data_IF_124760435536
#
_entry.id   IF_124760435536
#
_cell.length_a   1.000
_cell.length_b   1.000
_cell.length_c   1.000
_cell.angle_alpha   90.00
_cell.angle_beta   90.00
_cell.angle_gamma   90.00
#
_symmetry.space_group_name_H-M   'P 1'
#
loop_
_entity.id
_entity.type
_entity.pdbx_description
1 polymer ?
#
# COMPACT_ATOMS: atom_id res chain seq x y z
N UNK A 1 0.22 -2.58 48.62
CA UNK A 1 1.54 -3.40 47.15
C UNK A 1 1.09 -2.04 45.80
N UNK A 2 2.51 -1.79 45.70
CA UNK A 2 3.08 -1.27 44.95
C UNK A 2 1.92 -1.45 43.56
N UNK A 3 1.54 -1.62 42.71
CA UNK A 3 0.83 -2.18 41.99
C UNK A 3 2.18 -1.36 40.67
N UNK A 4 3.23 -1.96 40.51
CA UNK A 4 4.09 -1.04 39.27
C UNK A 4 3.45 -0.55 38.31
N UNK A 5 3.13 0.71 37.49
CA UNK A 5 2.74 0.75 36.31
C UNK A 5 3.17 -0.01 35.17
N UNK A 6 2.17 -0.68 34.50
CA UNK A 6 2.45 -1.23 33.39
C UNK A 6 3.22 -0.98 32.38
N UNK A 7 4.19 -1.33 31.62
CA UNK A 7 4.95 -0.78 30.24
C UNK A 7 4.06 -0.74 29.39
N UNK A 8 4.43 0.50 28.57
CA UNK A 8 3.18 0.92 27.60
C UNK A 8 3.95 1.39 26.58
N UNK A 9 3.11 0.98 25.11
CA UNK A 9 3.87 1.23 24.21
C UNK A 9 2.84 2.26 23.24
N UNK A 10 3.29 4.06 23.27
CA UNK A 10 2.45 4.43 22.50
C UNK A 10 2.19 4.07 21.27
N UNK A 11 0.96 4.74 20.66
CA UNK A 11 1.15 4.28 18.84
C UNK A 11 0.17 5.63 18.48
N UNK A 12 -0.13 5.74 17.31
CA UNK A 12 -1.13 6.76 16.55
C UNK A 12 -1.66 5.62 15.60
N UNK A 13 -2.85 5.27 15.44
CA UNK A 13 -3.44 4.47 14.11
C UNK A 13 -3.94 5.42 13.24
N UNK A 14 -3.71 5.08 11.90
CA UNK A 14 -3.68 5.69 10.76
C UNK A 14 -4.16 5.18 9.43
N UNK A 15 -4.93 5.17 8.63
CA UNK A 15 -5.61 4.62 7.39
C UNK A 15 -5.83 5.33 6.12
N UNK A 16 -5.17 5.07 5.33
CA UNK A 16 -5.11 5.46 3.99
C UNK A 16 -5.79 4.17 2.87
N UNK A 17 -6.87 4.64 2.22
CA UNK A 17 -7.54 3.63 1.75
C UNK A 17 -8.01 2.43 1.60
N UNK A 18 -8.46 2.27 3.12
CA UNK A 18 -9.29 0.91 4.23
C UNK A 18 -8.00 0.02 4.50
N UNK A 19 -6.66 0.26 4.46
CA UNK A 19 -5.59 -0.63 4.80
C UNK A 19 -5.40 0.21 6.07
N UNK A 20 -5.27 -0.18 7.27
CA UNK A 20 -5.05 0.25 8.73
C UNK A 20 -3.62 0.63 9.38
N UNK A 21 -2.75 0.83 9.72
CA UNK A 21 -1.14 0.94 10.23
C UNK A 21 -1.70 1.75 11.66
N UNK A 22 -0.58 0.89 12.51
CA UNK A 22 -0.27 1.70 13.35
C UNK A 22 1.15 1.84 13.50
N UNK A 23 1.15 3.20 14.17
CA UNK A 23 2.73 4.29 13.78
C UNK A 23 2.92 4.28 15.07
N UNK A 24 4.32 3.50 15.41
CA UNK A 24 5.09 3.69 16.57
C UNK A 24 6.69 3.95 16.45
N UNK A 25 6.90 4.17 17.72
CA UNK A 25 8.39 4.81 18.01
C UNK A 25 9.26 3.34 18.22
N UNK A 26 10.04 2.86 17.22
CA UNK A 26 10.98 1.87 17.85
C UNK A 26 11.80 1.56 18.56
N UNK A 27 12.06 2.82 19.21
CA UNK A 27 12.96 2.85 20.56
C UNK A 27 12.07 2.78 22.00
N UNK A 28 10.41 2.71 21.86
CA UNK A 28 9.69 2.27 22.72
C UNK A 28 9.36 0.83 23.18
N UNK A 29 10.12 0.07 22.21
CA UNK A 29 9.81 -1.08 22.13
C UNK A 29 11.89 -2.28 22.50
N UNK A 30 11.99 -2.62 23.27
CA UNK A 30 13.23 -3.51 23.70
C UNK A 30 12.50 -4.83 23.46
N UNK A 31 13.05 -5.39 22.29
CA UNK A 31 12.59 -6.59 21.82
C UNK A 31 12.29 -7.21 20.41
N UNK A 32 12.04 -8.13 20.08
CA UNK A 32 11.30 -8.74 19.12
C UNK A 32 10.08 -7.51 18.33
N UNK A 33 10.83 -7.34 16.99
CA UNK A 33 9.45 -6.26 16.26
C UNK A 33 8.70 -6.99 15.61
N UNK A 34 8.78 -7.87 14.75
CA UNK A 34 7.91 -9.21 14.70
C UNK A 34 7.09 -9.58 15.56
N UNK A 35 7.47 -10.08 16.83
CA UNK A 35 6.69 -10.95 17.38
C UNK A 35 5.51 -9.62 18.19
N UNK A 36 6.25 -8.30 18.46
CA UNK A 36 5.60 -7.43 19.22
C UNK A 36 4.19 -6.81 17.60
N UNK A 37 4.61 -6.85 16.40
CA UNK A 37 3.81 -6.70 15.70
C UNK A 37 3.16 -7.18 15.27
N UNK A 38 3.16 -8.90 15.31
CA UNK A 38 2.11 -9.56 15.36
C UNK A 38 0.84 -9.70 16.61
N UNK A 39 1.37 -9.10 17.96
CA UNK A 39 0.69 -8.93 19.01
C UNK A 39 -0.20 -7.81 19.28
N UNK A 40 0.47 -6.39 18.35
CA UNK A 40 -0.68 -4.89 18.08
C UNK A 40 -0.72 -5.31 17.03
N UNK A 41 -1.12 -6.14 16.09
CA UNK A 41 -1.87 -6.44 14.74
C UNK A 41 -3.01 -7.28 15.54
N UNK A 42 -3.32 -7.93 16.22
CA UNK A 42 -4.30 -8.75 16.45
C UNK A 42 -5.43 -8.43 16.74
N UNK A 43 -6.87 -7.80 16.15
CA UNK A 43 -7.70 -7.63 16.02
C UNK A 43 -9.08 -8.00 17.47
N UNK A 44 -8.42 -9.10 17.72
CA UNK A 44 -8.96 -9.18 19.01
C UNK A 44 -8.28 -8.94 20.57
N UNK A 45 -6.89 -9.23 20.94
CA UNK A 45 -6.20 -9.06 21.83
C UNK A 45 -5.73 -8.19 21.71
N UNK A 46 -5.20 -7.26 20.72
CA UNK A 46 -4.47 -6.48 20.08
C UNK A 46 -5.24 -4.96 20.01
N UNK A 47 -4.22 -3.86 19.38
CA UNK A 47 -5.31 -2.71 19.15
C UNK A 47 -5.71 -3.05 17.35
N UNK A 48 -5.58 -4.11 16.80
CA UNK A 48 -5.72 -4.63 15.26
C UNK A 48 -5.24 -3.46 14.36
N UNK A 49 -4.60 -3.72 13.29
CA UNK A 49 -4.30 -3.38 11.99
C UNK A 49 -3.60 -4.54 11.17
N UNK A 50 -3.25 -3.58 9.74
CA UNK A 50 -2.59 -4.66 8.77
C UNK A 50 -1.13 -4.85 8.76
N UNK A 51 -0.74 -3.91 9.51
CA UNK A 51 0.80 -3.95 10.14
C UNK A 51 0.91 -2.42 10.56
N UNK A 52 2.14 -2.67 11.29
CA UNK A 52 3.05 -2.12 11.88
C UNK A 52 3.97 -1.13 11.44
N UNK A 53 4.19 0.45 11.00
CA UNK A 53 5.02 0.93 10.97
C UNK A 53 6.01 1.52 11.59
N UNK A 54 7.22 0.76 12.23
CA UNK A 54 8.25 1.27 13.22
C UNK A 54 9.16 2.52 13.15
N UNK A 55 8.97 3.59 13.59
CA UNK A 55 9.73 4.71 13.23
C UNK A 55 11.21 4.82 14.02
N UNK A 56 12.43 5.19 13.67
CA UNK A 56 13.48 5.30 13.84
C UNK A 56 14.16 6.70 13.13
N UNK A 57 14.80 7.49 14.16
CA UNK A 57 15.92 8.63 13.87
C UNK A 57 16.69 8.62 12.62
N UNK A 58 16.78 9.12 11.46
CA UNK A 58 17.16 8.83 9.99
C UNK A 58 17.85 10.32 9.74
N UNK A 59 19.47 10.32 9.38
CA UNK A 59 20.64 11.37 9.05
C UNK A 59 20.46 12.26 8.04
N UNK A 60 19.30 11.87 7.04
CA UNK A 60 19.18 12.19 5.97
C UNK A 60 17.48 12.55 5.58
N UNK A 61 17.02 11.49 5.80
CA UNK A 61 15.11 11.59 6.03
C UNK A 61 14.62 12.05 7.28
N UNK A 62 13.36 13.20 6.99
CA UNK A 62 12.78 12.90 8.40
C UNK A 62 12.43 12.27 9.24
N UNK A 63 12.28 10.76 8.90
CA UNK A 63 12.48 9.60 9.80
C UNK A 63 12.69 8.16 8.82
N UNK A 64 13.03 7.02 9.15
CA UNK A 64 13.51 5.94 9.19
C UNK A 64 12.36 5.13 9.25
N UNK A 65 11.44 4.19 8.50
CA UNK A 65 10.17 3.85 8.95
C UNK A 65 10.75 1.86 8.15
N UNK A 66 10.51 1.18 9.04
CA UNK A 66 10.09 -0.12 8.99
C UNK A 66 8.75 -0.97 9.05
N UNK A 67 8.13 -1.27 7.75
CA UNK A 67 7.27 -1.98 7.71
C UNK A 67 6.96 -3.54 7.99
N UNK A 68 6.18 -3.67 9.36
CA UNK A 68 5.67 -5.44 9.57
C UNK A 68 4.57 -5.62 9.15
N UNK A 69 4.25 -6.83 8.65
CA UNK A 69 2.40 -7.07 8.27
C UNK A 69 1.99 -7.71 9.74
N UNK A 70 0.76 -7.77 9.77
CA UNK A 70 0.13 -8.32 11.16
C UNK A 70 0.74 -9.66 11.14
N UNK A 71 1.29 -10.40 9.99
CA UNK A 71 1.85 -12.01 10.78
C UNK A 71 3.12 -11.79 11.14
N UNK A 72 3.32 -10.60 11.26
CA UNK A 72 4.82 -10.25 11.87
C UNK A 72 5.91 -10.40 10.36
N UNK A 73 5.94 -10.57 9.55
CA UNK A 73 6.82 -10.74 8.38
C UNK A 73 7.09 -8.87 8.10
N UNK A 74 8.70 -8.74 7.67
CA UNK A 74 8.93 -7.52 7.02
C UNK A 74 8.80 -7.29 5.81
N UNK A 75 8.33 -6.35 5.36
CA UNK A 75 8.20 -5.75 3.75
C UNK A 75 8.87 -4.48 3.97
N UNK A 76 9.13 -4.64 2.54
CA UNK A 76 9.90 -3.23 1.95
C UNK A 76 9.54 -2.13 2.11
N UNK A 77 8.16 -2.08 1.83
CA UNK A 77 7.35 -0.57 1.67
C UNK A 77 5.63 -1.02 1.32
N UNK A 78 5.07 -0.22 1.75
CA UNK A 78 3.69 -0.26 1.59
C UNK A 78 3.39 1.31 1.03
N UNK A 79 3.06 1.88 -0.10
CA UNK A 79 2.06 2.94 -0.37
C UNK A 79 1.35 3.57 0.43
N UNK A 80 0.69 2.80 1.21
CA UNK A 80 -0.22 3.02 1.89
C UNK A 80 -0.13 3.50 3.61
N UNK A 81 1.14 2.92 3.75
CA UNK A 81 1.54 2.71 5.18
C UNK A 81 2.32 3.92 5.11
N UNK A 82 3.66 4.25 4.08
CA UNK A 82 4.56 5.45 4.12
C UNK A 82 3.71 6.60 3.89
N UNK A 83 2.34 7.06 3.53
CA UNK A 83 1.38 7.75 3.50
C UNK A 83 0.62 8.26 5.09
N UNK A 84 0.55 7.21 5.26
CA UNK A 84 0.40 7.18 7.35
C UNK A 84 1.11 7.77 8.21
N UNK A 85 2.40 7.28 7.86
CA UNK A 85 3.88 8.03 8.12
C UNK A 85 4.04 9.37 8.11
N UNK A 86 3.95 9.77 6.85
CA UNK A 86 3.68 11.41 6.35
C UNK A 86 2.34 11.73 7.04
N UNK A 87 1.29 11.18 7.23
CA UNK A 87 -0.01 11.83 8.08
C UNK A 87 0.82 12.20 9.58
N UNK A 88 1.38 11.43 9.93
CA UNK A 88 1.59 11.63 11.51
C UNK A 88 2.98 12.58 11.53
N UNK A 89 4.04 12.99 10.58
CA UNK A 89 4.85 13.91 10.37
C UNK A 89 3.77 15.08 9.57
N UNK A 90 3.19 15.18 9.43
CA UNK A 90 2.46 16.24 8.90
C UNK A 90 1.56 17.23 9.68
N UNK A 91 1.08 16.21 11.27
CA UNK A 91 0.57 16.40 12.20
C UNK A 91 1.22 17.27 13.18
N UNK A 92 2.85 16.95 12.83
CA UNK A 92 3.64 17.44 14.25
C UNK A 92 4.43 18.63 13.41
N UNK A 93 4.45 18.79 12.34
CA UNK A 93 5.34 20.11 11.70
C UNK A 93 4.96 20.55 10.47
N UNK A 94 4.94 22.07 10.01
CA UNK A 94 4.18 22.85 9.24
C UNK A 94 5.61 22.56 7.70
N UNK A 95 5.38 21.01 7.15
CA UNK A 95 6.07 20.75 5.86
C UNK A 95 4.96 20.51 4.68
N UNK A 96 5.64 21.23 3.98
CA UNK A 96 4.88 20.57 2.69
C UNK A 96 5.66 19.34 2.01
N UNK A 97 6.89 18.88 2.34
CA UNK A 97 7.27 17.40 2.00
C UNK A 97 7.61 16.63 3.31
N UNK A 98 7.28 15.14 3.43
CA UNK A 98 8.24 14.19 4.20
C UNK A 98 9.04 13.30 3.61
N UNK A 99 10.47 13.40 3.85
CA UNK A 99 11.13 12.25 3.33
C UNK A 99 11.02 11.38 4.54
N UNK A 100 10.78 10.06 3.79
CA UNK A 100 10.43 9.18 4.77
C UNK A 100 11.11 7.58 3.92
N UNK A 101 12.34 7.02 4.88
CA UNK A 101 13.26 6.22 4.45
C UNK A 101 12.49 4.68 4.68
N UNK A 102 12.48 4.21 3.58
CA UNK A 102 11.86 2.55 3.67
C UNK A 102 12.98 1.87 3.20
N UNK A 103 12.61 0.83 3.91
CA UNK A 103 13.44 -0.36 2.86
C UNK A 103 13.51 -0.68 1.40
N UNK A 104 12.57 0.22 0.32
CA UNK A 104 12.66 0.35 -0.66
C UNK A 104 13.11 1.53 -0.86
N UNK A 105 13.80 1.95 -0.04
CA UNK A 105 14.93 3.36 -0.44
C UNK A 105 13.87 4.55 0.51
N UNK A 106 14.81 6.21 -0.31
CA UNK A 106 14.18 6.92 0.39
C UNK A 106 12.58 7.44 -0.90
N UNK A 107 11.72 7.69 0.16
CA UNK A 107 10.46 8.34 -0.47
C UNK A 107 9.91 9.61 -0.29
N UNK A 108 9.51 10.22 -0.96
CA UNK A 108 8.97 11.67 -0.92
C UNK A 108 8.10 11.62 -0.75
N UNK A 109 6.84 11.96 0.23
CA UNK A 109 5.55 12.55 0.61
C UNK A 109 4.97 13.71 0.33
N UNK A 110 4.82 14.52 -1.12
CA UNK A 110 4.40 15.75 -0.91
C UNK A 110 3.17 16.15 -0.14
N UNK A 111 2.59 17.02 0.83
CA UNK A 111 1.21 17.35 1.47
C UNK A 111 0.90 18.46 0.11
N UNK A 112 -0.59 18.14 -0.85
CA UNK A 112 -1.44 18.29 -1.38
C UNK A 112 -2.62 19.27 -1.03
N UNK A 113 -2.90 18.90 0.27
CA UNK A 113 -4.07 19.23 0.99
C UNK A 113 -4.46 18.71 2.15
N UNK A 114 -5.32 19.22 3.30
CA UNK A 114 -5.48 18.52 4.36
C UNK A 114 -6.54 18.88 4.87
N UNK A 115 -7.42 18.49 5.37
CA UNK A 115 -8.98 18.35 6.20
C UNK A 115 -9.25 17.70 7.35
N UNK A 116 -9.13 18.24 8.34
CA UNK A 116 -8.81 18.08 9.87
C UNK A 116 -8.19 16.81 9.71
N UNK A 117 -8.23 15.33 10.24
CA UNK A 117 -7.41 14.22 10.39
C UNK A 117 -7.37 14.07 9.17
N UNK A 118 -7.62 14.02 8.01
CA UNK A 118 -7.33 13.19 6.39
C UNK A 118 -6.18 14.74 5.88
N UNK A 119 -5.36 13.52 6.06
CA UNK A 119 -4.33 14.41 4.74
C UNK A 119 -4.18 13.88 3.05
N UNK A 120 -3.99 15.00 2.36
CA UNK A 120 -3.85 14.36 1.16
C UNK A 120 -2.20 14.39 0.49
N UNK A 121 -1.80 13.03 0.02
CA UNK A 121 -0.35 13.25 -0.24
C UNK A 121 -0.34 13.05 -2.14
N UNK A 122 0.69 13.80 -2.61
CA UNK A 122 1.38 13.21 -3.85
C UNK A 122 2.57 12.32 -3.66
N UNK A 123 2.62 11.04 -4.29
CA UNK A 123 4.42 10.74 -4.05
C UNK A 123 4.60 9.92 -4.87
N UNK A 124 6.25 10.35 -5.86
CA UNK A 124 6.68 9.79 -6.67
C UNK A 124 6.76 8.30 -6.60
N UNK A 125 6.67 7.78 -7.48
CA UNK A 125 6.18 5.81 -7.73
C UNK A 125 7.90 5.38 -8.34
N UNK A 126 8.38 6.28 -8.90
CA UNK A 126 9.51 6.22 -9.95
C UNK A 126 8.82 5.71 -11.22
N UNK A 127 9.65 5.44 -12.19
CA UNK A 127 9.44 4.52 -13.83
C UNK A 127 8.91 3.46 -13.89
N UNK A 128 8.17 2.91 -14.46
CA UNK A 128 7.27 1.78 -14.52
C UNK A 128 8.36 1.12 -15.79
N UNK A 129 8.45 -0.12 -15.45
CA UNK A 129 9.19 -1.45 -16.19
C UNK A 129 8.04 -2.27 -16.91
N UNK A 130 7.81 -2.18 -18.44
CA UNK A 130 6.72 -2.40 -18.91
C UNK A 130 7.05 -3.92 -19.75
N UNK A 131 7.07 -5.49 -19.18
CA UNK A 131 7.90 -6.35 -20.29
C UNK A 131 6.88 -6.29 -21.42
N UNK A 132 5.79 -6.25 -21.53
CA UNK A 132 4.33 -6.20 -22.43
C UNK A 132 3.35 -6.80 -22.34
N UNK A 133 2.59 -7.80 -23.13
CA UNK A 133 1.35 -8.40 -22.97
C UNK A 133 1.65 -9.83 -22.48
N UNK A 134 1.18 -10.87 -22.15
CA UNK A 134 1.57 -11.93 -21.80
C UNK A 134 0.16 -12.55 -21.82
N UNK A 135 -0.17 -13.97 -22.55
CA UNK A 135 -1.22 -15.10 -22.43
C UNK A 135 -0.92 -15.52 -21.43
N UNK A 136 -1.68 -16.34 -20.48
CA UNK A 136 -1.54 -16.96 -19.09
C UNK A 136 -3.01 -17.99 -19.92
N UNK A 137 -2.59 -19.36 -20.59
CA UNK A 137 -3.67 -20.77 -20.08
C UNK A 137 -3.52 -21.46 -19.30
N UNK A 138 -4.67 -22.25 -19.11
CA UNK A 138 -4.83 -22.85 -17.94
C UNK A 138 -6.30 -23.54 -17.88
N UNK A 139 -6.28 -24.69 -17.77
CA UNK A 139 -7.65 -25.27 -17.39
C UNK A 139 -8.49 -24.62 -16.41
N UNK A 140 -9.15 -24.31 -17.45
CA UNK A 140 -10.53 -23.21 -16.46
C UNK A 140 -10.67 -21.95 -16.69
N UNK A 141 -9.02 -21.29 -16.72
CA UNK A 141 -8.55 -20.43 -16.48
C UNK A 141 -7.50 -19.37 -17.99
N UNK A 142 -8.29 -19.06 -18.73
CA UNK A 142 -7.71 -17.86 -19.66
C UNK A 142 -7.49 -16.59 -19.20
N UNK A 143 -6.47 -15.94 -19.36
CA UNK A 143 -6.01 -14.56 -19.14
C UNK A 143 -5.06 -14.02 -20.12
N UNK A 144 -5.30 -12.76 -20.59
CA UNK A 144 -4.42 -12.00 -21.28
C UNK A 144 -4.36 -10.93 -20.38
N UNK A 145 -2.88 -10.12 -19.85
CA UNK A 145 -2.93 -9.38 -19.29
C UNK A 145 -1.35 -8.42 -19.90
N UNK A 146 -1.98 -7.28 -19.15
CA UNK A 146 -0.08 -6.61 -19.43
C UNK A 146 0.56 -6.74 -18.22
N UNK A 147 2.05 -7.32 -18.52
CA UNK A 147 2.71 -7.25 -17.16
C UNK A 147 3.49 -5.56 -16.96
N UNK A 148 3.34 -5.22 -15.83
CA UNK A 148 4.00 -3.61 -15.26
C UNK A 148 4.85 -3.87 -13.76
N UNK A 149 5.95 -3.40 -13.83
CA UNK A 149 6.43 -2.92 -12.45
C UNK A 149 6.87 -2.07 -12.19
N UNK A 150 6.44 -2.18 -10.42
CA UNK A 150 6.38 -0.55 -9.83
C UNK A 150 7.74 -0.87 -9.24
N UNK A 151 8.92 -1.39 -9.05
CA UNK A 151 9.68 -2.42 -8.09
C UNK A 151 8.82 -3.41 -7.71
N UNK A 152 7.80 -4.27 -7.76
CA UNK A 152 7.40 -5.41 -7.46
C UNK A 152 6.25 -5.74 -8.95
N UNK A 153 5.95 -6.80 -9.26
CA UNK A 153 5.38 -7.32 -10.94
C UNK A 153 3.85 -7.24 -10.04
N UNK A 154 3.18 -6.74 -11.39
CA UNK A 154 2.24 -6.95 -11.54
C UNK A 154 1.81 -7.35 -12.55
N UNK A 155 0.53 -7.88 -12.50
CA UNK A 155 -0.18 -8.44 -14.07
C UNK A 155 -1.66 -8.37 -13.88
N UNK A 156 -1.44 -7.16 -14.86
CA UNK A 156 -3.08 -6.18 -15.43
C UNK A 156 -3.96 -6.81 -16.33
N UNK A 157 -5.03 -7.80 -15.75
CA UNK A 157 -5.94 -8.40 -16.75
C UNK A 157 -7.68 -7.44 -17.33
N UNK A 158 -7.58 -6.52 -17.97
CA UNK A 158 -8.68 -5.48 -18.25
C UNK A 158 -10.25 -6.80 -18.54
N UNK A 159 -10.84 -6.10 -17.87
CA UNK A 159 -12.34 -7.00 -17.68
C UNK A 159 -13.32 -5.73 -18.23
N UNK A 160 -14.11 -6.56 -19.06
CA UNK A 160 -16.04 -5.21 -18.64
C UNK A 160 -16.64 -5.87 -17.55
N UNK A 161 -16.63 -6.84 -17.06
CA UNK A 161 -17.54 -6.71 -15.62
C UNK A 161 -16.47 -7.51 -14.85
N UNK A 162 -15.95 -7.99 -13.49
CA UNK A 162 -15.53 -8.94 -12.41
C UNK A 162 -15.91 -10.18 -12.71
N UNK A 163 -15.42 -11.28 -12.86
CA UNK A 163 -15.70 -12.34 -12.97
C UNK A 163 -16.11 -12.84 -11.71
N UNK A 164 -17.06 -13.74 -11.91
CA UNK A 164 -17.38 -14.98 -10.38
C UNK A 164 -16.05 -15.23 -9.96
N UNK A 165 -15.58 -15.24 -8.52
CA UNK A 165 -14.66 -15.91 -8.40
C UNK A 165 -12.84 -15.50 -9.17
N UNK A 166 -12.91 -14.46 -8.92
CA UNK A 166 -12.04 -13.49 -10.11
C UNK A 166 -10.96 -14.08 -8.84
N UNK A 167 -10.79 -13.80 -7.19
CA UNK A 167 -9.56 -14.13 -6.40
C UNK A 167 -9.35 -15.52 -6.24
N UNK A 168 -9.92 -16.94 -6.99
CA UNK A 168 -9.36 -17.93 -7.49
C UNK A 168 -8.70 -17.80 -8.42
N UNK A 169 -9.01 -17.20 -9.71
CA UNK A 169 -7.97 -16.29 -10.50
C UNK A 169 -7.01 -15.99 -10.20
N UNK A 170 -7.24 -15.02 -9.57
CA UNK A 170 -6.29 -14.27 -9.36
C UNK A 170 -4.92 -15.60 -8.47
N UNK A 171 -5.26 -15.78 -8.09
CA UNK A 171 -4.61 -17.06 -7.27
C UNK A 171 -3.07 -18.11 -7.87
N UNK A 172 -4.69 -18.52 -8.91
CA UNK A 172 -3.68 -19.28 -9.87
C UNK A 172 -2.89 -18.78 -10.95
N UNK A 173 -2.88 -17.64 -11.09
CA UNK A 173 -2.51 -16.71 -11.70
C UNK A 173 -1.39 -16.04 -11.32
N UNK A 174 -1.29 -15.65 -9.81
CA UNK A 174 -0.28 -15.20 -9.26
C UNK A 174 0.83 -16.11 -9.07
N UNK A 175 0.52 -17.51 -9.04
CA UNK A 175 1.15 -18.72 -8.88
C UNK A 175 1.88 -19.29 -10.31
N UNK A 176 1.69 -18.36 -11.10
CA UNK A 176 2.09 -19.13 -12.46
C UNK A 176 3.50 -19.30 -12.86
N UNK A 177 4.00 -20.21 -13.72
CA UNK A 177 5.46 -20.86 -13.60
C UNK A 177 6.02 -19.46 -14.67
N UNK A 178 5.02 -18.68 -15.62
CA UNK A 178 5.90 -17.32 -15.75
C UNK A 178 6.05 -16.07 -15.00
N UNK A 179 5.55 -15.93 -14.00
CA UNK A 179 5.76 -15.34 -12.27
C UNK A 179 6.80 -16.17 -11.33
N UNK A 180 8.57 -16.92 -11.14
CA UNK A 180 8.94 -17.59 -10.74
C UNK A 180 9.02 -17.00 -9.04
N UNK A 181 8.67 -15.73 -8.67
CA UNK A 181 9.16 -15.00 -7.55
C UNK A 181 6.94 -14.78 -7.26
N UNK A 182 6.04 -15.14 -7.87
CA UNK A 182 4.55 -14.65 -8.12
C UNK A 182 4.35 -13.62 -8.60
N UNK A 183 3.25 -12.86 -8.58
CA UNK A 183 2.88 -11.93 -9.07
C UNK A 183 1.95 -11.25 -8.68
N UNK A 184 1.94 -9.99 -8.28
CA UNK A 184 -0.04 -9.51 -7.85
C UNK A 184 -0.73 -9.17 -9.32
N UNK A 185 -1.95 -9.83 -8.84
CA UNK A 185 -3.27 -9.44 -10.28
C UNK A 185 -3.82 -8.38 -9.66
N UNK A 186 -4.08 -7.40 -11.04
CA UNK A 186 -5.22 -6.77 -10.85
C UNK A 186 -6.41 -6.72 -11.89
N UNK A 187 -7.81 -7.04 -11.63
CA UNK A 187 -8.21 -7.07 -12.92
C UNK A 187 -9.04 -5.35 -12.74
N UNK A 188 -9.02 -5.15 -14.20
CA UNK A 188 -9.50 -3.59 -14.57
C UNK A 188 -10.82 -3.53 -15.47
N UNK A 189 -11.76 -2.90 -14.87
CA UNK A 189 -13.09 -2.41 -15.71
C UNK A 189 -12.65 -1.07 -15.82
N UNK A 190 -12.65 -0.63 -17.05
CA UNK A 190 -12.76 0.74 -17.54
C UNK A 190 -13.84 1.72 -17.16
N UNK A 191 -13.98 2.73 -16.50
CA UNK A 191 -15.65 2.88 -16.49
C UNK A 191 -15.53 4.67 -16.60
N UNK A 192 -14.46 5.20 -17.27
CA UNK A 192 -14.86 6.32 -18.31
C UNK A 192 -13.05 6.64 -18.80
N UNK A 193 -13.20 7.75 -19.40
CA UNK A 193 -11.96 8.49 -20.45
C UNK A 193 -10.42 8.77 -19.43
N UNK A 194 -11.22 8.98 -18.01
CA UNK A 194 -10.18 8.98 -16.88
C UNK A 194 -10.11 8.36 -15.96
N UNK A 195 -10.84 7.32 -15.63
CA UNK A 195 -11.50 6.48 -14.44
C UNK A 195 -11.11 4.85 -14.98
N UNK A 196 -10.81 4.40 -13.88
CA UNK A 196 -10.97 2.56 -13.54
C UNK A 196 -10.99 2.47 -12.75
N UNK A 197 -12.01 1.18 -12.13
CA UNK A 197 -12.24 0.30 -11.17
C UNK A 197 -11.51 -0.73 -10.81
N UNK A 198 -10.49 -1.25 -9.99
CA UNK A 198 -9.90 -2.53 -9.86
C UNK A 198 -10.56 -3.42 -8.18
N UNK A 199 -10.22 -4.96 -8.86
CA UNK A 199 -10.45 -5.55 -7.92
C UNK A 199 -8.75 -5.96 -7.93
N UNK A 200 -7.62 -6.09 -6.20
CA UNK A 200 -6.39 -6.32 -6.21
C UNK A 200 -6.35 -7.60 -5.25
N UNK A 201 -5.58 -8.81 -6.08
CA UNK A 201 -4.69 -9.99 -5.67
C UNK A 201 -3.50 -10.03 -5.24
N UNK A 202 -3.21 -9.72 -3.88
CA UNK A 202 -2.00 -9.20 -3.88
C UNK A 202 -0.97 -10.73 -3.13
N UNK A 203 0.41 -10.70 -3.93
CA UNK A 203 1.04 -11.64 -3.48
C UNK A 203 1.33 -11.79 -2.18
N UNK A 204 1.12 -13.24 -2.15
CA UNK A 204 1.46 -13.55 -0.82
C UNK A 204 0.10 -12.95 0.39
N UNK A 205 -0.37 -12.18 -0.03
CA UNK A 205 -1.42 -11.73 1.31
C UNK A 205 -3.10 -11.96 0.78
N UNK A 206 -3.39 -12.35 -0.93
CA UNK A 206 -4.88 -12.49 -1.48
C UNK A 206 -5.45 -11.50 -1.55
N UNK A 207 -6.72 -11.21 -1.22
CA UNK A 207 -7.90 -10.11 -1.89
C UNK A 207 -7.53 -9.20 -0.76
N UNK A 208 -6.85 -8.02 -1.77
CA UNK A 208 -6.77 -6.99 -0.20
C UNK A 208 -8.09 -5.44 -0.90
N UNK A 209 -7.69 -4.51 -0.18
CA UNK A 209 -8.81 -3.30 -0.65
C UNK A 209 -8.31 -2.45 -1.12
N UNK A 210 -6.86 -2.26 -1.21
CA UNK A 210 -6.13 -1.10 -1.59
C UNK A 210 -4.79 -1.56 -1.67
N UNK A 211 -4.10 -1.18 -2.98
CA UNK A 211 -2.68 -1.29 -3.59
C UNK A 211 -2.44 -0.03 -3.72
N UNK A 212 -1.18 0.87 -3.61
CA UNK A 212 -0.67 1.74 -4.25
C UNK A 212 -0.03 1.84 -5.64
N UNK A 213 1.03 0.67 -5.10
CA UNK A 213 1.46 -0.28 -6.67
C UNK A 213 0.35 -0.83 -7.50
N UNK A 214 0.19 -1.33 -7.17
CA UNK A 214 -1.43 -2.22 -7.87
C UNK A 214 -2.37 -0.95 -8.49
N UNK A 215 -2.71 -0.03 -8.05
CA UNK A 215 -3.07 1.25 -8.32
C UNK A 215 -2.16 1.73 -9.75
N UNK A 216 -1.09 1.91 -9.43
CA UNK A 216 -0.11 2.93 -10.18
C UNK A 216 0.15 1.44 -11.21
N UNK A 217 -0.32 -0.03 -11.52
CA UNK A 217 0.00 -0.97 -12.22
C UNK A 217 -0.88 -0.94 -12.94
N UNK A 218 -2.44 -0.46 -12.72
CA UNK A 218 -3.50 -0.93 -13.41
C UNK A 218 -3.96 0.49 -14.03
N UNK A 219 -2.90 1.84 -13.57
CA UNK A 219 -4.00 2.95 -14.66
C UNK A 219 -2.52 3.43 -15.51
N UNK A 220 -1.11 2.78 -15.66
CA UNK A 220 0.17 2.60 -16.35
C UNK A 220 -0.31 1.42 -17.84
N UNK A 221 -0.98 0.20 -17.15
CA UNK A 221 -1.09 -0.55 -18.22
C UNK A 221 -2.41 -0.11 -19.35
N UNK A 222 -3.84 0.75 -18.43
CA UNK A 222 -4.54 1.42 -18.80
C UNK A 222 -3.92 2.53 -19.90
N UNK A 223 -3.08 3.16 -19.56
CA UNK A 223 -2.69 4.24 -20.36
C UNK A 223 -2.04 3.92 -21.63
N UNK A 224 -1.21 2.80 -21.22
CA UNK A 224 -0.33 1.86 -22.71
C UNK A 224 -1.62 1.26 -23.79
N UNK A 225 -2.10 1.01 -23.06
CA UNK A 225 -3.22 0.11 -23.75
C UNK A 225 -4.33 1.24 -24.46
N UNK A 226 -3.94 2.63 -24.78
CA UNK A 226 -4.59 3.44 -24.49
C UNK A 226 -6.34 4.13 -24.24
N UNK A 227 -6.61 2.98 -23.17
CA UNK A 227 -7.95 2.98 -22.72
C UNK A 227 -8.67 4.28 -22.23
N UNK A 228 -7.62 4.57 -21.90
CA UNK A 228 -7.28 6.26 -20.60
C UNK A 228 -6.42 7.02 -20.93
N UNK A 229 -6.68 8.35 -20.24
CA UNK A 229 -5.51 9.39 -20.16
C UNK A 229 -5.30 9.62 -18.96
N UNK A 230 -3.75 10.40 -18.63
CA UNK A 230 -3.41 10.65 -17.18
C UNK A 230 -3.96 12.02 -17.09
N UNK A 231 -4.03 12.84 -16.22
CA UNK A 231 -4.16 11.68 -14.82
C UNK A 231 -5.49 10.63 -14.10
N UNK A 232 -5.55 9.35 -14.29
CA UNK A 232 -6.16 8.61 -13.98
C UNK A 232 -6.84 8.18 -12.55
N UNK A 233 -8.37 8.50 -12.31
CA UNK A 233 -8.82 8.10 -11.14
C UNK A 233 -9.08 6.73 -11.03
N UNK A 234 -8.70 5.91 -9.93
CA UNK A 234 -8.54 4.42 -9.77
C UNK A 234 -9.16 4.60 -8.60
N UNK A 235 -10.45 4.01 -8.55
CA UNK A 235 -11.49 3.51 -7.28
C UNK A 235 -11.13 1.65 -7.06
N UNK A 236 -10.63 1.71 -5.72
CA UNK A 236 -10.50 0.40 -5.09
C UNK A 236 -11.51 0.28 -4.06
N UNK A 237 -11.93 -1.23 -3.77
CA UNK A 237 -12.47 -1.30 -2.52
C UNK A 237 -12.86 -0.39 -1.27
N UNK A 238 -11.29 0.01 -1.17
CA UNK A 238 -10.65 0.33 -0.15
C UNK A 238 -10.69 2.08 -0.20
N UNK A 239 -10.89 2.60 -1.06
CA UNK A 239 -11.21 4.04 -1.60
C UNK A 239 -9.99 4.35 -2.81
N UNK A 240 -10.30 6.08 -3.34
CA UNK A 240 -9.99 6.10 -4.54
C UNK A 240 -8.42 6.80 -3.90
N UNK A 241 -7.90 6.58 -5.26
CA UNK A 241 -6.42 7.25 -5.50
C UNK A 241 -6.46 7.58 -7.09
N UNK A 242 -5.72 8.56 -7.24
CA UNK A 242 -5.29 9.60 -8.19
C UNK A 242 -3.82 8.51 -8.67
N UNK A 243 -3.95 8.77 -10.14
CA UNK A 243 -2.23 7.93 -10.48
C UNK A 243 -1.89 8.93 -11.95
N UNK A 244 -1.17 9.86 -11.64
CA UNK A 244 -0.39 10.79 -12.61
C UNK A 244 0.66 10.09 -13.62
N UNK A 245 1.02 9.96 -14.94
CA UNK A 245 1.90 9.70 -15.19
C UNK A 245 2.02 10.30 -16.19
N UNK A 246 3.28 11.04 -16.11
CA UNK A 246 4.23 12.40 -16.73
C UNK A 246 5.99 12.02 -16.60
N UNK A 247 6.06 11.71 -17.16
CA UNK A 247 7.64 10.97 -17.35
C UNK A 247 7.97 9.59 -15.60
N UNK A 248 7.83 10.43 -14.57
CA UNK A 248 7.37 9.79 -13.52
C UNK A 248 6.29 9.06 -13.18
N UNK A 249 5.79 7.89 -12.33
CA UNK A 249 4.33 7.64 -11.72
C UNK A 249 4.21 8.34 -10.43
N UNK A 250 3.59 9.15 -10.45
CA UNK A 250 2.85 9.69 -9.14
C UNK A 250 1.71 8.81 -8.59
N UNK A 251 1.84 9.15 -7.35
CA UNK A 251 0.52 8.39 -6.91
C UNK A 251 0.03 9.63 -5.81
N UNK A 252 -1.03 10.06 -5.68
CA UNK A 252 -2.09 11.07 -4.84
C UNK A 252 -2.99 9.85 -4.21
N UNK A 253 -3.16 10.16 -2.70
CA UNK A 253 -4.49 10.01 -2.02
C UNK A 253 -4.15 9.92 -0.58
N UNK A 254 -5.79 9.76 0.18
CA UNK A 254 -5.47 10.50 1.54
C UNK A 254 -4.95 8.96 2.14
N UNK A 255 -4.63 9.98 3.48
CA UNK A 255 -4.38 8.93 4.67
C UNK A 255 -5.20 9.98 5.75
N UNK A 256 -5.89 9.03 7.11
CA UNK A 256 -6.53 9.71 7.79
C UNK A 256 -6.07 9.23 9.44
N UNK A 257 -5.53 10.17 10.25
CA UNK A 257 -5.36 9.33 11.50
C UNK A 257 -6.52 9.61 11.97
N UNK A 258 -6.76 8.03 12.68
CA UNK A 258 -8.04 8.07 13.66
C UNK A 258 -7.96 8.06 14.91
N UNK A 259 -6.46 7.68 15.50
CA UNK A 259 -6.42 7.95 17.09
C UNK A 259 -4.94 7.59 17.61
N UNK A 260 -5.08 8.02 18.95
CA UNK A 260 -3.96 8.07 19.51
C UNK A 260 -4.09 6.98 20.68
N UNK A 261 -3.42 6.11 21.14
CA UNK A 261 -3.47 5.74 22.18
C UNK A 261 -2.66 4.60 23.15
N UNK A 262 -2.44 4.13 23.67
CA UNK A 262 -0.84 3.20 24.53
C UNK A 262 -1.66 1.49 24.50
N UNK A 263 -0.44 1.11 24.20
CA UNK A 263 -0.53 -0.44 24.16
C UNK A 263 -0.33 -1.14 25.94
N UNK A 264 -0.58 -1.90 26.62
CA UNK A 264 -0.16 -2.49 27.47
C UNK A 264 0.86 -3.69 27.18
N UNK A 265 1.91 -3.98 27.56
CA UNK A 265 2.86 -5.27 27.17
C UNK A 265 3.26 -6.20 28.76
#
# INVERSE_FOLDING_TARGET
MSILPARTIPFTKASACGNDFLIVEGGAVSGDLAEMSRRLCDRHNGVGADGVEWLFPDDEADIAARLFNADGSEAEISGNGTRCVAAVLGSQKESAEMLIRTGAGLKTCRLTGRRGATFEFEADMGDPILPGELAIEMPGVGAVGTQVSMGNPHFVVFVDVFPDGWQRQGMLIATQPAFPQGTNVEYVSVIGPKEIEIRLFERGVGETRSSGTGSCASAVAAIVGRRVSSPVKVVAPGGVQTVRWDGHVYLQGPATLICRGEFFV
#
